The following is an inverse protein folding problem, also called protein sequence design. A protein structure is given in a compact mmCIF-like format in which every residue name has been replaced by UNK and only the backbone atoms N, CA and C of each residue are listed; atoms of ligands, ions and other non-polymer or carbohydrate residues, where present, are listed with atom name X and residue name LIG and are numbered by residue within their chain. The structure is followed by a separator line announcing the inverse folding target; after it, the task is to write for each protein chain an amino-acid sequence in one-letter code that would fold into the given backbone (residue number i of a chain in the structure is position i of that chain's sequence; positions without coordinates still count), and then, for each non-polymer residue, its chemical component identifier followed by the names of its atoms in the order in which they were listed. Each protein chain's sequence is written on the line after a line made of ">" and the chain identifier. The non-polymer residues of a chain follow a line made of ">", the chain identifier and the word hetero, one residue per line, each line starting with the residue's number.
data_IF_880361376686
#
_entry.id   IF_880361376686
#
_cell.length_a   1.000
_cell.length_b   1.000
_cell.length_c   1.000
_cell.angle_alpha   90.00
_cell.angle_beta   90.00
_cell.angle_gamma   90.00
#
_symmetry.space_group_name_H-M   'P 1'
#
loop_
_entity.id
_entity.type
_entity.pdbx_description
1 polymer ?
#
# COMPACT_ATOMS: atom_id res chain seq x y z
N UNK A 1 8.84 18.35 -4.25
CA UNK A 1 8.48 16.60 -4.69
C UNK A 1 8.04 16.48 -2.96
N UNK A 2 7.10 16.47 -2.89
CA UNK A 2 6.08 16.10 -1.39
C UNK A 2 6.26 14.22 -0.99
N UNK A 3 6.48 14.48 0.17
CA UNK A 3 7.07 12.91 0.52
C UNK A 3 6.32 11.69 0.43
N UNK A 4 4.54 12.59 0.42
CA UNK A 4 3.57 11.66 -0.40
C UNK A 4 3.89 11.20 -2.01
N UNK A 5 4.44 11.96 -2.83
CA UNK A 5 5.39 11.60 -3.96
C UNK A 5 6.05 10.67 -3.67
N UNK A 6 6.60 11.07 -3.33
CA UNK A 6 8.53 10.35 -3.11
C UNK A 6 7.53 8.54 -2.77
N UNK A 7 6.80 8.17 -1.70
CA UNK A 7 6.59 7.02 -1.14
C UNK A 7 5.65 6.60 -1.88
N UNK A 8 4.82 7.09 -2.97
CA UNK A 8 4.21 6.54 -4.16
C UNK A 8 4.81 6.18 -5.64
N UNK A 9 5.84 7.40 -5.84
CA UNK A 9 6.74 6.46 -6.95
C UNK A 9 7.66 5.36 -6.19
N UNK A 10 7.76 5.34 -5.18
CA UNK A 10 8.65 3.78 -4.40
C UNK A 10 8.08 2.43 -4.49
N UNK A 11 6.43 2.94 -4.15
CA UNK A 11 5.47 1.76 -4.45
C UNK A 11 5.32 1.41 -5.96
N UNK A 12 5.49 2.06 -7.12
CA UNK A 12 4.89 1.89 -8.21
C UNK A 12 6.56 1.07 -9.18
N UNK A 13 7.58 1.58 -8.21
CA UNK A 13 9.06 0.42 -8.42
C UNK A 13 9.03 -0.53 -7.80
N UNK A 14 8.39 -1.08 -7.13
CA UNK A 14 8.01 -2.13 -5.88
C UNK A 14 7.14 -2.91 -7.41
N UNK A 15 5.86 -2.21 -7.61
CA UNK A 15 4.95 -3.15 -8.44
C UNK A 15 5.59 -3.70 -9.64
N UNK A 16 6.56 -2.06 -10.21
CA UNK A 16 7.40 -3.16 -11.37
C UNK A 16 8.28 -4.47 -11.24
N UNK A 17 9.10 -4.57 -10.21
CA UNK A 17 9.76 -5.07 -9.50
C UNK A 17 8.96 -6.25 -9.25
N UNK A 18 8.13 -6.14 -8.90
CA UNK A 18 7.14 -7.42 -8.46
C UNK A 18 6.79 -8.26 -10.06
N UNK A 19 6.28 -7.57 -10.84
CA UNK A 19 5.85 -7.88 -12.41
C UNK A 19 7.16 -8.92 -13.09
N UNK A 20 8.46 -8.26 -12.88
CA UNK A 20 9.86 -8.93 -13.33
C UNK A 20 9.75 -10.20 -13.01
N UNK A 21 9.74 -10.39 -11.30
CA UNK A 21 9.41 -10.89 -10.88
C UNK A 21 8.55 -12.86 -10.82
N UNK A 22 7.22 -12.04 -11.21
CA UNK A 22 6.59 -13.13 -11.69
C UNK A 22 6.76 -13.46 -12.84
N UNK A 23 6.88 -13.08 -13.75
CA UNK A 23 7.34 -13.19 -15.55
C UNK A 23 8.99 -14.35 -15.23
N UNK A 24 9.52 -14.22 -14.68
CA UNK A 24 10.91 -14.79 -14.02
C UNK A 24 10.38 -15.83 -13.11
N UNK A 25 9.26 -16.11 -12.36
CA UNK A 25 8.96 -17.35 -11.77
C UNK A 25 9.43 -17.48 -10.25
N UNK A 26 9.72 -15.62 -9.82
CA UNK A 26 10.45 -15.85 -8.51
C UNK A 26 9.10 -15.43 -7.66
N UNK A 27 8.11 -16.55 -7.36
CA UNK A 27 6.86 -16.15 -6.81
C UNK A 27 6.55 -16.04 -5.79
N UNK A 28 7.49 -15.98 -4.63
CA UNK A 28 7.87 -15.34 -3.73
C UNK A 28 8.21 -14.33 -3.39
N UNK A 29 9.43 -13.71 -4.30
CA UNK A 29 9.57 -11.97 -4.43
C UNK A 29 8.80 -11.51 -5.24
N UNK A 30 8.05 -11.72 -6.02
CA UNK A 30 6.80 -11.27 -6.83
C UNK A 30 5.77 -10.37 -5.53
N UNK A 31 5.22 -11.78 -4.69
CA UNK A 31 4.16 -11.33 -3.63
C UNK A 31 4.89 -10.94 -2.71
N UNK A 32 6.17 -10.82 -2.09
CA UNK A 32 6.65 -9.59 -0.93
C UNK A 32 6.78 -8.24 -1.63
N UNK A 33 7.25 -8.20 -2.81
CA UNK A 33 7.00 -7.11 -3.78
C UNK A 33 6.05 -5.97 -3.97
N UNK A 34 5.09 -6.98 -4.16
CA UNK A 34 3.48 -6.71 -4.33
C UNK A 34 3.05 -6.23 -2.86
N UNK A 35 3.32 -7.09 -1.75
CA UNK A 35 2.60 -6.95 -0.65
C UNK A 35 3.75 -5.40 0.21
N UNK A 36 4.65 -4.46 -0.23
CA UNK A 36 5.45 -3.98 -0.06
C UNK A 36 4.78 -2.86 -1.25
N UNK A 37 5.00 -2.86 -2.54
CA UNK A 37 4.11 -1.82 -2.88
C UNK A 37 2.40 -1.56 -2.62
N UNK A 38 1.76 -2.29 -2.63
CA UNK A 38 0.27 -1.87 -1.67
C UNK A 38 0.55 -1.12 -0.12
N UNK A 39 1.55 -1.05 0.64
CA UNK A 39 1.99 -0.83 1.85
C UNK A 39 2.43 0.60 1.53
N UNK A 40 3.19 0.59 0.92
CA UNK A 40 3.88 1.97 0.07
C UNK A 40 2.46 3.35 -0.08
N UNK A 41 1.88 2.68 -1.17
CA UNK A 41 0.79 2.90 -1.70
C UNK A 41 -0.31 3.86 -0.72
N UNK A 42 -0.47 2.54 0.20
CA UNK A 42 -1.60 3.15 1.66
C UNK A 42 -0.42 4.83 2.39
N UNK A 43 0.91 4.54 2.84
CA UNK A 43 1.19 5.37 3.43
C UNK A 43 1.45 6.76 2.88
N UNK A 44 1.79 6.54 1.19
CA UNK A 44 1.47 7.78 0.47
C UNK A 44 0.20 8.61 0.76
N UNK A 45 -0.51 7.65 0.65
CA UNK A 45 -2.12 8.45 1.32
C UNK A 45 -2.32 9.16 2.77
N UNK A 46 -1.88 8.22 3.34
CA UNK A 46 -1.74 8.86 4.87
C UNK A 46 -0.76 10.12 4.77
N UNK A 47 0.28 10.49 4.12
CA UNK A 47 0.80 11.19 4.41
C UNK A 47 0.18 12.62 3.46
N UNK A 48 -0.35 12.22 2.10
CA UNK A 48 -1.13 13.17 1.55
C UNK A 48 -2.12 13.59 2.52
N UNK A 49 -3.11 12.85 3.64
CA UNK A 49 -3.79 13.43 4.18
C UNK A 49 -3.64 13.80 5.53
N UNK A 50 -2.14 14.27 5.58
CA UNK A 50 -1.56 14.77 6.74
C UNK A 50 -1.44 14.06 8.26
N UNK A 51 -1.56 12.35 7.95
CA UNK A 51 -1.15 11.12 8.80
C UNK A 51 0.18 11.24 8.78
N UNK A 52 0.70 10.25 9.67
CA UNK A 52 1.88 9.70 10.11
C UNK A 52 1.87 8.34 10.07
N UNK A 53 1.68 7.95 9.16
CA UNK A 53 1.65 6.10 9.38
C UNK A 53 2.82 5.33 9.56
N UNK A 54 2.09 4.51 10.69
CA UNK A 54 3.29 3.68 11.12
C UNK A 54 3.00 1.46 11.43
N UNK A 55 3.97 1.11 10.96
CA UNK A 55 4.07 -0.18 10.96
C UNK A 55 3.83 -1.01 9.44
N UNK A 56 3.52 -1.99 9.08
CA UNK A 56 3.69 -2.86 8.22
C UNK A 56 2.31 -3.41 7.82
N UNK A 57 1.23 -3.17 8.42
CA UNK A 57 0.10 -3.97 8.13
C UNK A 57 -0.94 -3.39 7.30
N UNK A 58 -1.10 -3.57 6.61
CA UNK A 58 -2.58 -2.99 5.38
C UNK A 58 -3.40 -3.16 5.94
N UNK A 59 -3.88 -3.98 6.44
CA UNK A 59 -5.14 -4.00 7.20
C UNK A 59 -5.28 -2.46 8.31
N UNK A 60 -4.18 -2.54 8.92
CA UNK A 60 -4.16 -1.33 10.11
C UNK A 60 -3.97 0.02 9.27
N UNK A 61 -2.88 0.32 8.44
CA UNK A 61 -3.17 1.60 7.59
C UNK A 61 -4.25 1.56 6.76
N UNK A 62 -5.07 0.72 6.24
CA UNK A 62 -6.31 0.98 5.63
C UNK A 62 -7.35 1.20 6.81
N UNK A 63 -7.88 0.68 8.10
CA UNK A 63 -8.57 0.97 8.93
C UNK A 63 -8.36 2.20 9.52
N UNK A 64 -7.01 2.80 9.76
CA UNK A 64 -6.61 3.81 10.42
C UNK A 64 -6.94 5.32 9.06
N UNK A 65 -7.34 5.11 7.63
CA UNK A 65 -8.15 5.98 6.76
C UNK A 65 -9.15 6.70 7.53
N UNK A 66 -9.94 5.72 8.09
CA UNK A 66 -11.13 6.38 8.61
C UNK A 66 -11.11 7.46 9.96
N UNK A 67 -10.13 7.32 10.05
CA UNK A 67 -10.26 8.84 11.01
C UNK A 67 -9.68 9.92 10.55
N UNK A 68 -8.73 9.52 9.47
CA UNK A 68 -8.14 11.02 8.27
C UNK A 68 -9.05 11.35 7.61
N UNK A 69 -9.62 10.77 6.54
CA UNK A 69 -10.61 10.83 5.68
C UNK A 69 -11.76 9.55 5.82
N UNK A 70 -13.29 9.83 5.80
CA UNK A 70 -14.15 8.78 6.07
C UNK A 70 -14.56 8.47 4.20
N UNK A 71 -14.59 9.64 3.41
CA UNK A 71 -14.75 9.37 2.01
C UNK A 71 -13.62 8.89 1.56
N UNK A 72 -12.83 9.10 1.63
CA UNK A 72 -11.55 8.20 1.04
C UNK A 72 -11.66 6.67 1.18
N UNK A 73 -11.55 6.51 2.55
CA UNK A 73 -11.79 5.28 3.53
C UNK A 73 -13.11 4.34 2.52
N UNK A 74 -13.90 4.72 2.26
CA UNK A 74 -14.96 4.17 1.78
C UNK A 74 -15.08 3.56 0.36
N UNK A 75 -14.05 4.43 -0.07
CA UNK A 75 -13.77 3.84 -1.73
C UNK A 75 -12.42 3.01 -1.43
N UNK A 76 -11.91 3.00 -0.37
CA UNK A 76 -10.87 1.59 -0.13
C UNK A 76 -11.59 0.68 0.76
N UNK A 77 -13.05 0.60 1.30
CA UNK A 77 -12.77 -0.50 2.32
C UNK A 77 -12.86 -2.04 1.53
N UNK A 78 -13.47 -2.46 0.57
CA UNK A 78 -13.45 -3.35 0.34
C UNK A 78 -12.34 -3.74 0.10
N UNK A 79 -11.11 -3.27 -0.11
CA UNK A 79 -9.46 -3.73 0.15
C UNK A 79 -9.44 -4.61 1.34
N UNK A 80 -10.18 -4.57 2.68
CA UNK A 80 -9.98 -5.15 3.87
C UNK A 80 -9.41 -6.35 3.98
N UNK A 81 -11.00 -6.55 3.00
CA UNK A 81 -11.28 -8.02 3.11
C UNK A 81 -10.17 -9.31 2.27
N UNK A 82 -9.78 -8.24 1.21
CA UNK A 82 -8.40 -9.09 0.17
C UNK A 82 -7.02 -8.74 0.89
N UNK A 83 -6.58 -7.80 1.89
CA UNK A 83 -5.90 -7.82 3.21
C UNK A 83 -5.77 -8.53 3.84
N UNK A 84 -6.75 -9.13 4.35
CA UNK A 84 -6.94 -10.08 5.47
C UNK A 84 -6.11 -11.57 5.17
N UNK A 85 -5.06 -12.44 5.76
CA UNK A 85 -4.74 -13.44 5.53
C UNK A 85 -6.19 -14.40 6.10
N UNK A 86 -6.47 -15.29 5.79
CA UNK A 86 -7.52 -16.42 6.05
C UNK A 86 -6.23 -17.53 6.16
#
# INVERSE_FOLDING_TARGET
>A
MDDAELWLETAYEDLNAAEIMLNNQKYSHACFLSQQSTEKSIKALHIHLNGDPWGHSILKLLSELKQLDLEIYENFKDLEDSARIR
#
